data_IF_268163514454
#
_entry.id   IF_268163514454
#
_cell.length_a   1.000
_cell.length_b   1.000
_cell.length_c   1.000
_cell.angle_alpha   90.00
_cell.angle_beta   90.00
_cell.angle_gamma   90.00
#
_symmetry.space_group_name_H-M   'P 1'
#
loop_
_entity.id
_entity.type
_entity.pdbx_description
1 polymer ?
#
# COMPACT_ATOMS: atom_id res chain seq x y z
N UNK A 1 -29.25 -39.29 -47.04
CA UNK A 1 -29.76 -38.65 -45.97
C UNK A 1 -28.85 -38.66 -44.73
N UNK A 2 -28.19 -39.49 -44.33
CA UNK A 2 -27.99 -39.45 -42.68
C UNK A 2 -26.49 -39.21 -42.34
N UNK A 3 -25.61 -39.03 -43.59
CA UNK A 3 -24.47 -38.09 -43.10
C UNK A 3 -24.27 -36.31 -42.95
N UNK A 4 -26.13 -36.19 -43.13
CA UNK A 4 -26.27 -34.23 -42.80
C UNK A 4 -26.72 -34.30 -41.45
N UNK A 5 -27.01 -35.45 -41.28
CA UNK A 5 -27.91 -34.98 -39.00
C UNK A 5 -26.43 -35.58 -38.63
N UNK A 6 -25.67 -36.23 -38.98
CA UNK A 6 -24.49 -36.39 -38.39
C UNK A 6 -23.24 -35.52 -38.31
N UNK A 7 -23.54 -34.94 -39.01
CA UNK A 7 -22.39 -33.49 -38.89
C UNK A 7 -23.55 -32.38 -38.44
N UNK A 8 -24.32 -32.20 -38.37
CA UNK A 8 -25.17 -31.26 -37.69
C UNK A 8 -24.96 -31.66 -35.77
N UNK A 9 -25.33 -32.84 -35.64
CA UNK A 9 -24.97 -33.08 -34.04
C UNK A 9 -23.38 -33.15 -33.92
N UNK A 10 -22.82 -33.31 -34.60
CA UNK A 10 -21.36 -32.71 -33.99
C UNK A 10 -20.84 -31.15 -34.07
N UNK A 11 -21.87 -30.47 -35.44
CA UNK A 11 -21.47 -29.13 -34.62
C UNK A 11 -22.53 -28.72 -33.61
N UNK A 12 -23.44 -29.10 -33.21
CA UNK A 12 -24.24 -29.28 -32.42
C UNK A 12 -23.54 -29.19 -30.76
N UNK A 13 -22.99 -30.27 -30.50
CA UNK A 13 -21.90 -30.59 -30.16
C UNK A 13 -20.94 -30.02 -29.26
N UNK A 14 -20.17 -29.51 -30.25
CA UNK A 14 -19.25 -28.64 -30.64
C UNK A 14 -19.57 -26.87 -30.14
N UNK A 15 -21.17 -27.15 -30.32
CA UNK A 15 -21.66 -25.36 -29.65
C UNK A 15 -21.97 -25.72 -28.20
N UNK A 16 -22.40 -27.03 -27.92
CA UNK A 16 -22.59 -27.25 -26.38
C UNK A 16 -21.47 -27.22 -25.76
N UNK A 17 -20.07 -27.41 -25.98
CA UNK A 17 -19.08 -27.38 -25.52
C UNK A 17 -19.30 -25.09 -25.67
N UNK A 18 -19.88 -25.06 -24.96
CA UNK A 18 -19.49 -23.40 -24.96
C UNK A 18 -18.42 -23.38 -23.71
N UNK A 19 -17.38 -22.87 -24.23
CA UNK A 19 -16.42 -21.65 -23.34
C UNK A 19 -17.60 -21.04 -22.05
N UNK A 20 -18.07 -21.82 -21.08
CA UNK A 20 -18.41 -21.36 -19.97
C UNK A 20 -16.77 -20.50 -19.93
N UNK A 21 -17.00 -19.34 -20.14
CA UNK A 21 -16.07 -18.53 -19.39
C UNK A 21 -16.06 -18.12 -18.10
N UNK A 22 -16.20 -19.39 -17.00
CA UNK A 22 -15.41 -19.18 -15.43
C UNK A 22 -14.78 -18.13 -15.53
N UNK A 23 -14.75 -17.22 -16.35
CA UNK A 23 -14.11 -15.75 -15.45
C UNK A 23 -15.45 -15.28 -14.36
N UNK A 24 -15.13 -16.17 -13.53
CA UNK A 24 -15.49 -16.05 -12.29
C UNK A 24 -15.22 -14.46 -11.94
N UNK A 25 -16.36 -13.62 -11.81
CA UNK A 25 -15.69 -12.03 -11.18
C UNK A 25 -15.05 -12.00 -9.98
N UNK A 26 -14.01 -12.05 -10.21
CA UNK A 26 -13.18 -12.75 -9.01
C UNK A 26 -13.21 -11.19 -7.79
N UNK A 27 -13.48 -11.63 -7.02
CA UNK A 27 -13.85 -10.37 -5.71
C UNK A 27 -12.63 -9.47 -5.72
N UNK A 28 -12.61 -8.21 -6.12
CA UNK A 28 -11.45 -6.95 -6.32
C UNK A 28 -10.82 -7.28 -5.23
N UNK A 29 -11.46 -7.74 -3.95
CA UNK A 29 -10.50 -7.32 -2.76
C UNK A 29 -9.49 -8.67 -2.80
N UNK A 30 -10.00 -9.91 -3.44
CA UNK A 30 -9.17 -10.96 -3.23
C UNK A 30 -8.10 -10.85 -4.40
N UNK A 31 -8.47 -10.13 -5.28
CA UNK A 31 -7.09 -10.04 -6.54
C UNK A 31 -6.30 -9.05 -5.96
N UNK A 32 -7.07 -7.88 -4.95
CA UNK A 32 -5.66 -6.98 -4.69
C UNK A 32 -5.01 -7.84 -3.54
N UNK A 33 -5.26 -8.15 -2.58
CA UNK A 33 -4.78 -9.28 -1.53
C UNK A 33 -3.60 -10.14 -1.98
N UNK A 34 -4.13 -10.60 -3.17
CA UNK A 34 -3.15 -12.18 -3.92
C UNK A 34 -2.19 -11.16 -4.67
N UNK A 35 -2.40 -9.89 -5.11
CA UNK A 35 -1.45 -9.34 -6.29
C UNK A 35 0.03 -8.64 -4.23
N UNK A 36 -0.88 -8.14 -3.65
CA UNK A 36 0.00 -7.85 -2.41
C UNK A 36 1.07 -8.92 -2.00
N UNK A 37 -0.01 -9.68 -1.69
CA UNK A 37 0.74 -11.04 -1.03
C UNK A 37 1.92 -11.95 -1.79
N UNK A 38 1.53 -11.92 -3.42
CA UNK A 38 2.47 -12.00 -4.08
C UNK A 38 4.27 -11.02 -4.50
N UNK A 39 3.26 -10.11 -4.26
CA UNK A 39 5.06 -8.57 -4.22
C UNK A 39 5.41 -9.01 -3.01
N UNK A 40 4.71 -9.27 -1.56
CA UNK A 40 5.55 -8.94 -0.36
C UNK A 40 6.28 -10.18 -0.59
N UNK A 41 5.89 -11.76 -0.46
CA UNK A 41 6.42 -12.64 -0.71
C UNK A 41 7.69 -13.19 -1.47
N UNK A 42 7.35 -12.53 -2.53
CA UNK A 42 8.62 -12.36 -3.67
C UNK A 42 9.30 -11.79 -2.96
N UNK A 43 9.60 -10.32 -2.65
CA UNK A 43 10.55 -9.48 -2.40
C UNK A 43 10.89 -9.82 -0.83
N UNK A 44 10.59 -10.63 0.09
CA UNK A 44 10.86 -11.34 1.28
C UNK A 44 11.91 -12.49 0.72
N UNK A 45 11.62 -13.10 -0.03
CA UNK A 45 12.09 -14.28 -0.42
C UNK A 45 13.71 -14.31 -1.26
N UNK A 46 13.76 -12.86 -2.14
CA UNK A 46 14.94 -12.43 -2.34
C UNK A 46 15.70 -11.44 -1.78
N UNK A 47 15.06 -10.90 -0.93
CA UNK A 47 15.95 -10.79 0.51
C UNK A 47 15.90 -11.55 1.21
N UNK A 48 16.07 -12.96 1.49
CA UNK A 48 16.23 -14.24 2.25
C UNK A 48 15.53 -13.11 3.68
N UNK A 49 14.76 -12.79 3.42
CA UNK A 49 13.73 -12.44 5.14
C UNK A 49 12.77 -13.50 5.37
N UNK A 50 12.07 -13.81 6.50
CA UNK A 50 10.84 -14.33 6.93
C UNK A 50 9.96 -13.18 6.82
N UNK A 51 8.72 -13.55 6.41
CA UNK A 51 7.61 -11.98 6.29
C UNK A 51 7.38 -12.46 7.58
N UNK A 52 7.00 -10.88 8.03
CA UNK A 52 6.31 -10.28 9.43
C UNK A 52 4.93 -11.27 9.11
N UNK A 53 4.79 -11.70 10.31
CA UNK A 53 3.11 -12.41 10.80
C UNK A 53 2.19 -11.55 10.65
N UNK A 54 2.33 -10.26 11.47
CA UNK A 54 1.68 -9.41 11.47
C UNK A 54 1.08 -8.91 9.94
N UNK A 55 2.01 -8.78 9.17
CA UNK A 55 2.06 -8.72 8.04
C UNK A 55 1.07 -9.35 6.97
N UNK A 56 1.46 -10.92 7.39
CA UNK A 56 1.10 -12.00 6.42
C UNK A 56 -0.75 -11.84 6.50
N UNK A 57 -1.04 -11.77 7.57
CA UNK A 57 -2.33 -11.22 8.33
C UNK A 57 -3.19 -10.49 7.47
N UNK A 58 -2.29 -9.15 7.77
CA UNK A 58 -3.27 -8.30 7.17
C UNK A 58 -3.36 -8.40 5.42
N UNK A 59 -2.33 -8.46 4.55
CA UNK A 59 -2.07 -8.77 3.08
C UNK A 59 -2.72 -10.42 3.00
N UNK A 60 -2.85 -11.37 3.43
CA UNK A 60 -3.26 -12.92 3.66
C UNK A 60 -5.25 -12.54 2.72
N UNK A 61 -5.20 -13.28 1.18
CA UNK A 61 -6.10 -13.04 0.63
C UNK A 61 -6.76 -13.83 1.31
N UNK A 62 -8.42 -13.77 1.93
CA UNK A 62 -9.53 -13.80 2.73
C UNK A 62 -10.39 -14.72 1.10
N UNK A 63 -10.69 -15.74 1.15
CA UNK A 63 -11.81 -16.60 0.37
C UNK A 63 -13.11 -16.14 1.38
N UNK A 64 -14.08 -16.12 -0.13
CA UNK A 64 -15.19 -15.89 0.83
C UNK A 64 -16.12 -16.94 1.61
N UNK A 65 -15.33 -17.81 1.66
CA UNK A 65 -16.14 -18.74 2.86
C UNK A 65 -15.95 -18.59 4.47
N UNK A 66 -15.20 -17.79 4.99
CA UNK A 66 -14.49 -17.18 6.15
C UNK A 66 -15.57 -16.06 6.29
N UNK A 67 -16.87 -15.50 5.95
CA UNK A 67 -17.79 -14.45 6.16
C UNK A 67 -18.92 -15.27 7.06
N UNK A 68 -18.60 -15.56 8.48
CA UNK A 68 -19.86 -15.58 9.15
C UNK A 68 -20.25 -14.03 8.97
N UNK A 69 -21.45 -14.18 8.90
CA UNK A 69 -22.72 -13.11 8.27
C UNK A 69 -22.54 -11.61 9.71
N UNK A 70 -21.81 -10.90 8.61
CA UNK A 70 -21.96 -9.41 9.17
C UNK A 70 -21.26 -8.56 8.32
N UNK A 71 -21.80 -7.67 7.71
CA UNK A 71 -21.64 -6.86 6.84
C UNK A 71 -21.68 -7.15 5.20
N UNK A 72 -22.69 -7.61 5.00
CA UNK A 72 -23.07 -7.41 3.62
C UNK A 72 -24.14 -5.84 3.81
N UNK A 73 -23.38 -5.08 3.58
CA UNK A 73 -23.83 -3.47 2.92
C UNK A 73 -22.63 -3.09 2.21
N UNK A 74 -23.80 -3.67 0.83
CA UNK A 74 -23.55 -2.74 -0.56
C UNK A 74 -22.47 -1.75 -1.12
N UNK A 75 -21.13 -2.46 -1.21
CA UNK A 75 -20.25 -1.40 -1.60
C UNK A 75 -20.33 -1.39 -3.34
N UNK A 76 -20.76 -0.35 -3.72
CA UNK A 76 -20.29 0.59 -4.65
C UNK A 76 -18.97 0.10 -5.22
N UNK A 77 -18.50 -1.09 -6.03
CA UNK A 77 -17.09 -1.43 -6.22
C UNK A 77 -16.01 -0.34 -6.72
N UNK A 78 -17.27 0.93 -7.75
CA UNK A 78 -15.95 1.80 -7.74
C UNK A 78 -15.41 2.91 -7.75
N UNK A 79 -15.06 2.58 -6.33
CA UNK A 79 -14.73 3.96 -5.67
C UNK A 79 -14.80 3.65 -3.64
N UNK A 80 -13.99 2.31 -3.74
CA UNK A 80 -13.69 1.75 -2.43
C UNK A 80 -12.18 2.38 -2.04
N UNK A 81 -11.66 2.90 -1.01
CA UNK A 81 -10.56 3.60 -0.56
C UNK A 81 -10.13 2.47 -0.07
N UNK A 82 -8.72 2.51 0.16
CA UNK A 82 -7.90 1.26 1.32
C UNK A 82 -7.29 2.19 1.94
N UNK A 83 -7.03 1.92 3.47
CA UNK A 83 -6.59 2.11 4.74
C UNK A 83 -5.60 0.72 5.04
N UNK A 84 -4.33 1.26 5.83
CA UNK A 84 -3.31 0.15 6.16
C UNK A 84 -2.83 0.65 7.27
N UNK A 85 -3.11 -0.03 8.96
CA UNK A 85 -2.33 0.24 9.70
C UNK A 85 -1.22 -0.64 10.46
N UNK A 86 -0.32 -0.21 10.21
CA UNK A 86 0.57 -1.45 10.79
C UNK A 86 1.27 -1.02 12.11
N UNK A 87 0.77 -0.11 12.51
CA UNK A 87 1.47 0.70 13.84
C UNK A 87 1.69 -0.34 15.23
N UNK A 88 3.11 0.16 15.39
CA UNK A 88 3.20 -0.99 16.61
C UNK A 88 3.94 -2.17 16.13
N UNK A 89 3.93 -2.25 14.45
CA UNK A 89 4.63 -3.93 14.15
C UNK A 89 6.18 -3.31 14.03
N UNK A 90 6.99 -4.18 14.70
CA UNK A 90 8.39 -3.87 13.99
C UNK A 90 8.93 -4.37 12.89
N UNK A 91 9.56 -3.74 11.92
CA UNK A 91 9.32 -3.94 10.76
C UNK A 91 10.77 -3.67 10.48
N UNK A 92 11.81 -2.93 10.68
CA UNK A 92 12.84 -2.15 10.42
C UNK A 92 13.04 -1.77 8.63
N UNK A 93 13.97 -1.48 8.71
CA UNK A 93 14.48 -1.35 7.17
C UNK A 93 14.26 -2.31 6.63
N UNK A 94 14.41 -3.38 6.85
CA UNK A 94 14.38 -4.88 6.10
C UNK A 94 13.26 -5.33 5.53
N UNK A 95 11.95 -5.08 6.65
CA UNK A 95 10.55 -5.43 6.59
C UNK A 95 10.08 -4.96 5.58
N UNK A 96 9.74 -3.48 5.94
CA UNK A 96 9.54 -2.10 4.96
C UNK A 96 9.60 -2.34 3.68
N UNK A 97 10.29 -2.63 3.37
CA UNK A 97 10.84 -2.44 1.88
C UNK A 97 9.88 -3.61 1.18
N UNK A 98 9.74 -5.14 1.58
CA UNK A 98 8.42 -5.58 1.40
C UNK A 98 7.47 -5.26 1.10
N UNK A 99 6.91 -4.54 2.40
CA UNK A 99 5.24 -3.99 2.52
C UNK A 99 5.46 -2.82 1.56
N UNK A 100 5.93 -2.05 1.55
CA UNK A 100 5.87 -1.01 0.80
C UNK A 100 5.94 -1.29 -0.73
N UNK A 101 6.38 -1.85 -1.14
CA UNK A 101 6.67 -3.07 -2.01
C UNK A 101 5.27 -3.67 -2.88
N UNK A 102 4.36 -4.38 -1.55
CA UNK A 102 3.46 -4.69 -1.51
C UNK A 102 2.23 -3.48 -1.86
N UNK A 103 2.20 -2.83 -0.99
CA UNK A 103 1.37 -1.73 -0.76
C UNK A 103 1.53 -0.68 -2.35
N UNK A 104 1.85 -0.43 -2.54
CA UNK A 104 2.01 0.45 -4.42
C UNK A 104 1.53 -0.39 -5.10
N UNK A 105 1.49 -1.66 -5.27
CA UNK A 105 0.67 -2.09 -6.17
C UNK A 105 -1.09 -1.76 -6.48
N UNK A 106 -1.34 -1.16 -5.29
CA UNK A 106 -2.69 -0.63 -4.49
C UNK A 106 -3.19 0.73 -5.08
N UNK A 107 -3.76 0.87 -6.11
CA UNK A 107 -3.78 2.34 -6.88
C UNK A 107 -4.72 2.76 -6.30
N UNK A 108 -5.64 2.24 -5.16
CA UNK A 108 -6.69 2.99 -4.44
C UNK A 108 -6.54 3.53 -3.03
N UNK A 109 -5.16 3.25 -2.62
CA UNK A 109 -4.75 3.33 -1.04
C UNK A 109 -4.96 5.36 -0.55
N UNK A 110 -5.52 5.33 0.37
CA UNK A 110 -5.89 6.48 0.65
C UNK A 110 -4.92 6.81 2.12
N UNK A 111 -4.64 5.95 3.32
CA UNK A 111 -4.01 6.28 4.34
C UNK A 111 -3.28 5.10 4.65
N UNK A 112 -1.97 5.22 4.89
CA UNK A 112 -0.91 4.11 5.69
C UNK A 112 -0.08 4.77 6.97
N UNK A 113 -0.81 3.97 7.37
CA UNK A 113 0.01 4.69 9.28
C UNK A 113 0.90 3.51 9.49
N UNK A 114 2.07 4.15 9.65
CA UNK A 114 3.02 3.09 10.62
C UNK A 114 3.97 3.65 11.49
N UNK A 115 3.21 3.98 12.37
CA UNK A 115 4.17 4.83 13.92
C UNK A 115 4.79 3.61 14.67
N UNK A 116 5.82 3.98 14.70
CA UNK A 116 6.95 3.13 15.64
C UNK A 116 7.26 1.72 15.08
N UNK A 117 6.58 1.63 13.71
CA UNK A 117 7.55 0.67 12.55
C UNK A 117 9.42 0.15 13.43
N UNK A 118 9.56 1.22 13.69
CA UNK A 118 11.14 0.69 13.84
C UNK A 118 12.50 1.13 12.79
N UNK A 119 11.71 1.37 11.51
CA UNK A 119 12.34 1.88 10.60
C UNK A 119 13.64 3.20 10.49
N UNK A 120 14.70 3.04 9.50
CA UNK A 120 15.54 4.30 9.41
C UNK A 120 15.24 4.29 8.34
N UNK A 121 16.50 5.20 8.50
CA UNK A 121 16.92 6.11 6.81
C UNK A 121 16.72 5.26 5.46
N UNK A 122 16.92 3.95 5.48
CA UNK A 122 17.04 3.07 3.88
C UNK A 122 15.63 2.27 4.16
N UNK A 123 15.04 2.14 5.14
CA UNK A 123 13.51 2.08 5.76
C UNK A 123 12.70 3.39 5.11
N UNK A 124 12.51 4.52 5.29
CA UNK A 124 11.71 5.59 4.68
C UNK A 124 12.38 5.90 3.49
N UNK A 125 13.58 5.69 3.25
CA UNK A 125 13.65 5.91 1.60
C UNK A 125 13.25 5.33 1.01
N UNK A 126 13.17 3.57 1.20
CA UNK A 126 12.86 2.55 0.40
C UNK A 126 11.45 2.73 0.32
N UNK A 127 10.37 2.91 1.12
CA UNK A 127 8.85 2.95 1.97
C UNK A 127 8.81 4.93 0.81
N UNK A 128 9.42 5.79 0.63
CA UNK A 128 9.40 6.86 0.17
C UNK A 128 9.17 6.97 -1.32
N UNK A 129 10.15 6.09 -1.79
CA UNK A 129 10.22 5.49 -3.16
C UNK A 129 9.42 4.72 -4.07
N UNK A 130 8.57 3.94 -3.27
CA UNK A 130 7.49 2.89 -3.44
C UNK A 130 6.20 3.76 -3.72
N UNK A 131 6.81 4.80 -3.01
CA UNK A 131 4.96 5.65 -2.82
C UNK A 131 4.90 6.36 -3.15
N UNK A 132 6.10 7.27 -3.79
CA UNK A 132 5.93 8.77 -4.56
C UNK A 132 4.63 8.83 -5.62
N UNK A 133 4.53 7.51 -6.83
CA UNK A 133 3.64 7.56 -7.56
C UNK A 133 2.51 7.00 -7.59
N UNK A 134 2.07 6.36 -6.24
CA UNK A 134 0.51 6.71 -5.65
C UNK A 134 -0.20 7.66 -6.11
N UNK A 135 -1.37 7.46 -7.04
CA UNK A 135 -2.16 8.46 -7.26
C UNK A 135 -3.14 8.36 -6.18
N UNK A 136 -3.37 7.93 -5.44
CA UNK A 136 -4.61 7.85 -4.14
C UNK A 136 -4.33 8.43 -3.10
N UNK A 137 -2.50 8.72 -2.87
CA UNK A 137 -2.63 8.78 -1.15
C UNK A 137 -2.59 9.85 -0.68
N UNK A 138 -3.09 9.82 0.27
CA UNK A 138 -3.87 11.58 0.70
C UNK A 138 -3.23 11.49 2.10
N UNK A 139 -3.02 10.62 3.06
CA UNK A 139 -2.46 9.93 4.18
C UNK A 139 -1.08 9.39 4.67
N UNK A 140 -0.20 9.99 4.90
CA UNK A 140 0.89 8.92 5.10
C UNK A 140 1.28 9.38 6.95
N UNK A 141 1.51 8.11 7.71
CA UNK A 141 1.81 8.66 9.09
C UNK A 141 3.32 7.68 9.52
N UNK A 142 4.69 8.35 9.73
CA UNK A 142 5.64 7.93 10.09
C UNK A 142 6.16 8.44 11.33
N UNK A 143 5.47 8.38 12.25
CA UNK A 143 5.60 9.11 13.57
C UNK A 143 6.23 7.72 14.30
N UNK A 144 7.13 8.08 15.61
CA UNK A 144 7.93 7.25 16.25
C UNK A 144 8.85 6.55 15.25
N UNK A 145 9.57 6.69 14.42
CA UNK A 145 10.33 5.72 13.72
C UNK A 145 11.84 7.07 14.18
N UNK A 146 12.82 6.11 13.35
CA UNK A 146 14.08 6.69 14.30
C UNK A 146 14.60 7.02 12.95
N UNK A 147 14.47 7.77 11.61
CA UNK A 147 15.09 7.93 10.69
C UNK A 147 15.63 9.38 11.16
N UNK A 148 17.30 9.42 10.09
CA UNK A 148 17.71 11.03 10.25
C UNK A 148 17.72 11.70 9.10
N UNK A 149 18.34 12.64 9.07
CA UNK A 149 18.18 13.81 7.81
C UNK A 149 17.68 13.03 6.44
N UNK A 150 18.61 11.89 6.27
CA UNK A 150 18.44 11.61 5.16
C UNK A 150 16.94 10.51 4.86
N UNK A 151 16.14 10.18 5.86
CA UNK A 151 14.80 9.69 5.53
C UNK A 151 14.00 10.99 5.37
N UNK A 152 14.54 12.30 6.38
CA UNK A 152 13.62 13.71 6.12
C UNK A 152 13.99 14.17 4.81
N UNK A 153 14.34 13.77 3.96
CA UNK A 153 15.00 14.37 2.76
C UNK A 153 14.23 13.32 1.78
N UNK A 154 14.01 12.17 2.34
CA UNK A 154 13.30 10.98 1.49
C UNK A 154 11.85 11.54 1.38
N UNK A 155 11.15 12.13 2.85
CA UNK A 155 10.14 12.39 2.78
C UNK A 155 9.51 13.68 2.05
N UNK A 156 10.43 14.67 1.74
CA UNK A 156 10.20 15.59 0.95
C UNK A 156 10.12 14.99 0.02
N UNK A 157 11.05 14.72 -1.15
CA UNK A 157 10.65 14.17 -2.28
C UNK A 157 10.02 13.10 -2.24
N UNK A 158 9.03 12.14 -1.59
CA UNK A 158 7.72 11.66 -1.20
C UNK A 158 6.80 12.65 -1.61
N UNK A 159 6.74 13.92 -0.62
CA UNK A 159 5.99 15.07 -0.30
C UNK A 159 6.07 15.41 -2.05
N UNK A 160 7.21 16.18 -2.41
CA UNK A 160 7.19 16.35 -3.81
C UNK A 160 6.73 15.61 -5.37
N UNK A 161 6.51 14.47 -4.64
CA UNK A 161 5.73 13.27 -5.83
C UNK A 161 4.49 12.94 -5.52
N UNK A 162 4.45 12.52 -4.81
CA UNK A 162 3.23 12.09 -4.50
C UNK A 162 2.09 13.51 -4.49
N UNK A 163 1.09 13.74 -5.69
CA UNK A 163 0.43 15.00 -5.57
C UNK A 163 -0.85 15.15 -5.37
N UNK A 164 -1.86 14.07 -4.36
CA UNK A 164 -2.30 13.94 -3.39
C UNK A 164 -2.55 13.90 -2.13
N UNK A 165 -0.94 13.37 -1.53
CA UNK A 165 -0.72 13.69 -0.16
C UNK A 165 -0.61 15.40 0.23
N UNK A 166 -1.91 14.79 1.26
CA UNK A 166 -2.22 16.45 2.32
C UNK A 166 -1.39 16.27 3.39
N UNK A 167 -1.42 15.06 3.77
CA UNK A 167 -1.15 15.09 5.22
C UNK A 167 0.18 13.85 5.56
N UNK A 168 1.19 14.36 6.39
CA UNK A 168 2.59 13.56 6.15
C UNK A 168 2.52 13.98 7.82
N UNK A 169 2.26 12.87 8.54
CA UNK A 169 2.47 12.67 10.47
C UNK A 169 3.87 12.17 10.12
N UNK A 170 4.83 13.15 11.85
CA UNK A 170 5.94 12.70 11.53
C UNK A 170 6.32 13.07 13.08
N UNK A 171 5.34 13.13 14.20
CA UNK A 171 5.33 13.11 14.94
C UNK A 171 6.29 12.26 16.26
N UNK A 172 7.52 12.57 17.16
CA UNK A 172 8.43 11.89 17.78
C UNK A 172 9.49 11.56 16.81
N UNK A 173 9.74 12.29 15.54
CA UNK A 173 10.68 12.17 14.71
C UNK A 173 11.60 13.76 14.26
N UNK A 174 13.06 12.98 14.04
CA UNK A 174 13.63 14.41 13.09
C UNK A 174 12.76 15.42 12.34
N UNK A 175 11.62 15.29 12.26
CA UNK A 175 10.84 16.36 11.18
C UNK A 175 9.51 16.90 11.88
N UNK A 176 9.74 16.26 13.87
CA UNK A 176 8.46 16.82 14.63
C UNK A 176 9.87 18.35 15.27
N UNK A 177 8.94 19.21 15.13
CA UNK A 177 9.71 21.00 15.81
C UNK A 177 9.96 20.78 17.19
N UNK A 178 9.09 19.58 18.41
CA UNK A 178 9.31 19.87 20.13
C UNK A 178 10.62 18.51 20.02
N UNK A 179 10.78 17.60 19.17
CA UNK A 179 11.60 16.84 18.52
C UNK A 179 12.92 17.25 18.70
N UNK A 180 13.04 18.09 17.68
CA UNK A 180 14.34 18.76 17.02
C UNK A 180 14.42 19.64 18.18
N UNK A 181 13.63 19.87 18.85
CA UNK A 181 14.69 21.80 20.06
C UNK A 181 14.99 20.77 21.02
N UNK A 182 14.18 20.09 21.31
CA UNK A 182 14.48 18.87 22.61
C UNK A 182 15.95 18.17 22.59
N UNK A 183 16.26 17.97 21.26
CA UNK A 183 17.81 17.34 20.76
C UNK A 183 18.53 17.91 20.40
N UNK A 184 18.57 19.47 20.14
CA UNK A 184 19.31 20.48 19.83
C UNK A 184 19.77 20.38 18.16
N UNK A 185 18.75 19.58 17.23
CA UNK A 185 18.73 19.15 16.28
C UNK A 185 19.07 20.03 15.26
N UNK A 186 20.30 20.48 13.98
CA UNK A 186 20.97 21.44 13.11
C UNK A 186 19.96 22.09 12.19
N UNK A 187 19.99 23.23 11.98
CA UNK A 187 19.01 23.87 11.48
C UNK A 187 18.67 23.44 9.81
N UNK A 188 19.44 22.42 9.31
CA UNK A 188 18.85 21.62 8.35
C UNK A 188 17.45 20.92 7.90
N UNK A 189 17.04 20.07 9.39
CA UNK A 189 16.27 19.52 9.85
C UNK A 189 14.84 20.35 10.17
N UNK A 190 15.13 22.06 10.24
CA UNK A 190 14.12 22.34 10.59
C UNK A 190 13.80 23.11 8.96
N UNK A 191 14.87 23.43 7.96
CA UNK A 191 14.72 23.92 6.73
C UNK A 191 13.45 22.33 6.09
N UNK A 192 13.77 21.37 5.60
CA UNK A 192 12.98 20.05 5.47
C UNK A 192 11.82 20.91 5.90
N UNK A 193 11.83 20.07 7.08
CA UNK A 193 10.55 20.42 7.91
C UNK A 193 9.57 21.50 7.63
N UNK A 194 10.13 22.96 7.52
CA UNK A 194 9.56 23.86 6.64
C UNK A 194 8.99 23.71 4.85
N UNK A 195 10.03 23.19 4.56
CA UNK A 195 9.33 22.79 2.88
C UNK A 195 7.81 22.14 2.68
N UNK A 196 8.44 20.90 3.59
CA UNK A 196 6.92 19.64 3.49
C UNK A 196 5.67 20.33 4.39
N UNK A 197 5.88 21.63 4.92
CA UNK A 197 5.05 22.16 5.58
C UNK A 197 4.27 22.95 4.32
N UNK A 198 4.97 23.59 3.83
CA UNK A 198 4.51 24.42 2.74
C UNK A 198 3.95 23.85 1.99
N UNK A 199 4.19 22.57 1.30
CA UNK A 199 4.03 21.80 0.21
C UNK A 199 3.12 21.32 0.45
N UNK A 200 2.46 21.25 1.71
CA UNK A 200 1.02 20.17 2.26
C UNK A 200 0.28 21.36 2.52
N UNK A 201 0.73 22.43 3.17
CA UNK A 201 -0.32 23.14 3.48
C UNK A 201 -1.45 23.48 2.01
N UNK A 202 -0.10 23.90 1.01
CA UNK A 202 -0.72 24.51 -0.16
C UNK A 202 -1.62 23.80 -1.17
N UNK A 203 -1.31 22.77 -0.97
CA UNK A 203 -1.90 21.44 -1.93
C UNK A 203 -3.74 21.12 -0.86
N UNK A 204 -3.71 21.62 0.24
CA UNK A 204 -4.78 21.09 1.38
C UNK A 204 -5.91 22.29 1.16
N UNK A 205 -5.30 23.47 0.59
CA UNK A 205 -5.94 24.93 0.49
C UNK A 205 -6.26 24.87 -0.93
N UNK A 206 -5.94 23.90 -2.15
CA UNK A 206 -5.92 23.60 -3.30
C UNK A 206 -7.29 22.50 -3.44
N UNK A 207 -7.57 21.54 -2.58
CA UNK A 207 -8.65 20.74 -2.75
C UNK A 207 -10.43 21.25 -2.22
#
# INVERSE_FOLDING_TARGET
HERGMEERRLSAERASLGSQDDSKNEDPTYVLRSRQWGEYSKLCLELRLRPNTAVKTALRPVEQQEYGAELSEIQDESRSIHEYDFAGIYLGDRQIQPLASALAVDRQILALLLPGCGFMDAGMTGLCEQLKRSPSLECLDVSSNRFSIGGAEAALRLVNGAQRLVLLKTKDTCLDEDFCNKRGLPAKYAAVRKEIQSTLTERAFSL
#
